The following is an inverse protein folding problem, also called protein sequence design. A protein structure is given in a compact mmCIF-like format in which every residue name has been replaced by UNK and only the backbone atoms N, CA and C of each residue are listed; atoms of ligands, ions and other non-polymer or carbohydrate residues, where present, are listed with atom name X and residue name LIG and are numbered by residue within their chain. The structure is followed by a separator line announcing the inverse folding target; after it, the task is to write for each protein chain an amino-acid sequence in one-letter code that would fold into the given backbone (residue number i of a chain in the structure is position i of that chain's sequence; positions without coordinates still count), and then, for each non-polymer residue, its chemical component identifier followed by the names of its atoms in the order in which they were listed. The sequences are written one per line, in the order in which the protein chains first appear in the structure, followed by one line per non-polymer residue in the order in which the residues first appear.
data_IF_841429774502
#
_entry.id   IF_841429774502
#
_cell.length_a   1.000
_cell.length_b   1.000
_cell.length_c   1.000
_cell.angle_alpha   90.00
_cell.angle_beta   90.00
_cell.angle_gamma   90.00
#
_symmetry.space_group_name_H-M   'P 1'
#
loop_
_entity.id
_entity.type
_entity.pdbx_description
1 polymer ?
#
# COMPACT_ATOMS: atom_id res chain seq x y z
N UNK A 1 5.52 6.49 27.74
CA UNK A 1 6.31 5.14 26.54
C UNK A 1 4.97 4.82 25.98
N UNK A 2 3.65 4.65 26.84
CA UNK A 2 2.56 3.81 26.18
C UNK A 2 1.93 4.98 25.18
N UNK A 3 1.79 5.86 24.65
CA UNK A 3 1.83 6.29 23.74
C UNK A 3 2.07 6.11 21.98
N UNK A 4 3.66 5.70 22.50
CA UNK A 4 4.45 5.53 21.19
C UNK A 4 4.17 4.29 20.58
N UNK A 5 3.64 3.30 20.94
CA UNK A 5 3.13 1.88 20.46
C UNK A 5 2.04 1.47 20.18
N UNK A 6 0.80 3.26 20.38
CA UNK A 6 -0.78 3.12 19.93
C UNK A 6 -0.07 3.77 18.55
N UNK A 7 0.61 4.43 17.59
CA UNK A 7 1.01 5.19 16.29
C UNK A 7 1.06 4.21 15.20
N UNK A 8 -0.34 4.08 14.29
CA UNK A 8 0.13 3.15 13.51
C UNK A 8 1.03 3.30 12.43
N UNK A 9 1.89 4.32 12.25
CA UNK A 9 3.21 4.62 11.42
C UNK A 9 4.49 3.63 12.16
N UNK A 10 4.42 3.67 13.94
CA UNK A 10 4.98 3.08 14.23
C UNK A 10 5.25 1.71 14.29
N UNK A 11 3.74 0.85 14.08
CA UNK A 11 3.61 -0.61 13.51
C UNK A 11 3.92 -0.97 12.60
N UNK A 12 3.56 0.05 12.07
CA UNK A 12 3.85 -0.66 10.01
C UNK A 12 4.86 0.01 10.11
N UNK A 13 6.08 0.59 10.56
CA UNK A 13 7.11 0.40 10.39
C UNK A 13 7.65 -0.47 10.92
N UNK A 14 7.74 -1.47 12.20
CA UNK A 14 8.45 -2.08 12.87
C UNK A 14 7.99 -3.34 11.84
N UNK A 15 6.54 -3.44 11.46
CA UNK A 15 6.49 -4.85 10.84
C UNK A 15 7.52 -4.95 9.16
N UNK A 16 7.47 -3.60 8.53
CA UNK A 16 8.44 -3.36 8.08
C UNK A 16 9.87 -4.03 7.93
N UNK A 17 10.05 -3.42 8.98
CA UNK A 17 11.62 -3.48 9.42
C UNK A 17 11.60 -5.62 9.60
N UNK A 18 10.50 -5.99 10.39
CA UNK A 18 10.64 -7.11 10.54
C UNK A 18 10.69 -7.78 9.16
N UNK A 19 9.77 -7.91 8.30
CA UNK A 19 9.86 -8.13 7.00
C UNK A 19 10.81 -8.24 6.27
N UNK A 20 11.64 -6.82 6.25
CA UNK A 20 12.73 -6.44 5.74
C UNK A 20 14.19 -7.80 6.22
N UNK A 21 14.43 -8.29 7.28
CA UNK A 21 15.12 -8.81 7.95
C UNK A 21 15.00 -10.32 7.01
N UNK A 22 13.52 -10.16 6.57
CA UNK A 22 13.29 -12.26 5.99
C UNK A 22 13.29 -12.03 4.62
N UNK A 23 14.05 -10.66 3.46
CA UNK A 23 13.49 -10.88 2.32
C UNK A 23 14.73 -12.15 2.20
N UNK A 24 15.40 -12.04 2.47
CA UNK A 24 16.94 -12.44 1.71
C UNK A 24 16.83 -13.87 2.22
N UNK A 25 15.94 -14.21 3.42
CA UNK A 25 15.56 -15.95 3.77
C UNK A 25 14.43 -16.36 2.40
N UNK A 26 13.74 -15.39 2.33
CA UNK A 26 12.36 -15.89 1.41
C UNK A 26 12.79 -15.85 0.30
N UNK A 27 13.59 -14.88 0.06
CA UNK A 27 14.58 -15.28 -1.54
C UNK A 27 14.90 -16.45 -2.08
N UNK A 28 15.81 -16.99 -0.81
CA UNK A 28 16.47 -18.65 -1.15
C UNK A 28 15.37 -19.66 -1.21
N UNK A 29 14.25 -19.28 -0.32
CA UNK A 29 13.24 -20.12 -0.19
C UNK A 29 12.77 -20.63 -1.80
N UNK A 30 12.72 -19.15 -2.22
CA UNK A 30 11.79 -18.93 -3.38
C UNK A 30 12.70 -20.13 -4.51
N UNK A 31 14.01 -19.23 -4.66
CA UNK A 31 14.65 -19.67 -5.89
C UNK A 31 14.96 -21.19 -5.70
N UNK A 32 15.09 -21.47 -4.27
CA UNK A 32 15.74 -23.02 -4.40
C UNK A 32 14.34 -24.20 -4.71
N UNK A 33 12.92 -23.35 -4.54
CA UNK A 33 11.77 -24.18 -4.44
C UNK A 33 11.23 -24.29 -6.54
N UNK A 34 11.55 -22.84 -6.35
CA UNK A 34 11.65 -22.96 -7.66
C UNK A 34 12.35 -23.71 -8.95
N UNK A 35 13.73 -23.64 -8.45
CA UNK A 35 14.82 -24.75 -9.17
C UNK A 35 14.19 -26.18 -8.73
N UNK A 36 13.65 -26.23 -7.74
CA UNK A 36 13.46 -27.96 -8.16
C UNK A 36 11.81 -28.31 -8.50
N UNK A 37 10.97 -27.52 -8.54
CA UNK A 37 10.05 -27.35 -9.36
C UNK A 37 10.13 -27.36 -11.34
N UNK A 38 10.41 -26.12 -11.31
CA UNK A 38 10.93 -25.54 -12.83
C UNK A 38 12.55 -25.88 -13.52
N UNK A 39 13.20 -26.72 -12.59
CA UNK A 39 14.23 -27.10 -12.89
C UNK A 39 14.93 -25.62 -12.90
N UNK A 40 16.07 -26.14 -14.22
CA UNK A 40 17.49 -25.14 -13.98
C UNK A 40 16.56 -24.00 -15.47
N UNK A 41 15.95 -23.39 -15.17
CA UNK A 41 15.52 -22.21 -15.69
C UNK A 41 15.74 -21.00 -15.14
N UNK A 42 15.88 -20.15 -16.04
CA UNK A 42 17.21 -19.23 -15.71
C UNK A 42 16.96 -18.16 -14.87
N UNK A 43 16.56 -18.53 -13.33
CA UNK A 43 15.91 -18.25 -12.13
C UNK A 43 17.14 -17.15 -12.01
N UNK A 44 17.86 -15.84 -12.20
CA UNK A 44 18.07 -15.41 -11.42
C UNK A 44 18.18 -14.62 -9.80
N UNK A 45 19.05 -14.60 -9.02
CA UNK A 45 18.72 -14.39 -7.70
C UNK A 45 17.85 -13.37 -7.64
N UNK A 46 18.31 -12.04 -8.01
CA UNK A 46 17.33 -11.19 -8.32
C UNK A 46 15.96 -10.96 -8.82
N UNK A 47 15.32 -11.93 -9.28
CA UNK A 47 14.17 -12.57 -9.58
C UNK A 47 13.24 -12.60 -8.28
N UNK A 48 14.23 -13.67 -7.86
CA UNK A 48 13.22 -14.58 -6.17
C UNK A 48 13.52 -13.51 -5.56
N UNK A 49 14.33 -12.61 -5.41
CA UNK A 49 14.28 -10.98 -4.55
C UNK A 49 13.23 -10.02 -4.80
N UNK A 50 12.69 -10.14 -5.82
CA UNK A 50 11.71 -9.31 -6.17
C UNK A 50 10.24 -9.73 -6.20
N UNK A 51 9.98 -11.19 -6.64
CA UNK A 51 8.61 -12.01 -6.82
C UNK A 51 8.75 -11.80 -4.96
N UNK A 52 9.58 -12.19 -3.62
CA UNK A 52 9.55 -12.31 -2.43
C UNK A 52 9.21 -10.44 -2.06
N UNK A 53 9.52 -9.71 -3.11
CA UNK A 53 9.41 -7.83 -2.60
C UNK A 53 7.93 -7.90 -2.67
N UNK A 54 7.19 -8.65 -3.82
CA UNK A 54 5.93 -8.05 -4.25
C UNK A 54 4.89 -8.75 -3.27
N UNK A 55 5.22 -10.05 -2.83
CA UNK A 55 4.75 -10.97 -1.76
C UNK A 55 4.12 -9.95 -0.49
N UNK A 56 5.50 -9.96 -0.08
CA UNK A 56 6.07 -8.80 1.24
C UNK A 56 4.85 -7.66 1.22
N UNK A 57 5.22 -6.72 0.06
CA UNK A 57 4.01 -5.60 -0.03
C UNK A 57 2.82 -5.96 -0.36
N UNK A 58 2.36 -7.41 -0.68
CA UNK A 58 0.78 -7.40 -1.05
C UNK A 58 0.59 -7.58 0.67
N UNK A 59 1.14 -8.60 1.26
CA UNK A 59 0.63 -8.93 3.03
C UNK A 59 0.57 -7.23 3.56
N UNK A 60 1.86 -5.97 3.35
CA UNK A 60 1.05 -5.06 4.32
C UNK A 60 0.52 -4.17 3.71
N UNK A 61 -0.20 -4.68 2.24
CA UNK A 61 -1.07 -3.81 1.63
C UNK A 61 -2.40 -4.49 2.73
N UNK A 62 -2.41 -6.09 2.84
CA UNK A 62 -3.85 -6.31 3.37
C UNK A 62 -3.73 -5.67 4.74
N UNK A 63 -2.52 -6.17 5.53
CA UNK A 63 -2.47 -5.77 7.18
C UNK A 63 -3.17 -4.16 7.50
N UNK A 64 -2.91 -3.49 6.16
CA UNK A 64 -3.29 -2.32 6.20
C UNK A 64 -4.63 -1.93 6.20
N UNK A 65 -5.43 -2.66 5.05
CA UNK A 65 -6.53 -2.68 4.38
C UNK A 65 -7.23 -3.12 6.00
N UNK A 66 -6.73 -3.61 6.89
CA UNK A 66 -7.73 -4.36 7.90
C UNK A 66 -8.42 -5.48 7.52
N UNK A 67 -8.10 -6.33 6.13
CA UNK A 67 -8.58 -7.74 5.88
C UNK A 67 -7.81 -8.82 6.34
N UNK A 68 -8.51 -9.12 7.52
CA UNK A 68 -8.18 -9.91 8.61
C UNK A 68 -7.73 -11.44 7.67
N UNK A 69 -8.88 -12.02 6.80
CA UNK A 69 -8.76 -13.05 6.07
C UNK A 69 -7.57 -13.40 5.29
N UNK A 70 -7.59 -12.21 4.61
CA UNK A 70 -6.28 -12.35 3.29
C UNK A 70 -5.25 -12.03 4.16
N UNK A 71 -5.08 -11.45 5.22
CA UNK A 71 -3.59 -11.63 5.96
C UNK A 71 -3.35 -13.04 6.52
N UNK A 72 -4.38 -13.46 7.10
CA UNK A 72 -4.17 -14.80 7.48
C UNK A 72 -4.09 -16.18 6.55
N UNK A 73 -4.88 -15.87 5.41
CA UNK A 73 -4.41 -17.12 4.19
C UNK A 73 -2.93 -16.59 3.59
N UNK A 74 -2.56 -15.49 3.72
CA UNK A 74 -1.34 -15.52 3.42
C UNK A 74 0.33 -15.86 4.42
N UNK A 75 -0.83 -15.10 5.91
CA UNK A 75 0.59 -15.70 6.97
C UNK A 75 0.90 -17.57 6.35
N UNK A 76 -0.51 -18.22 6.78
CA UNK A 76 -0.37 -19.16 6.70
C UNK A 76 0.28 -20.07 5.49
N UNK A 77 0.05 -19.49 4.42
CA UNK A 77 0.75 -20.00 3.21
C UNK A 77 2.39 -19.80 3.07
N UNK A 78 2.93 -18.30 3.79
CA UNK A 78 4.38 -18.05 3.44
C UNK A 78 4.93 -19.18 4.99
N UNK A 79 4.44 -19.52 6.33
CA UNK A 79 4.61 -20.73 7.31
C UNK A 79 4.58 -21.85 6.68
N UNK A 80 3.84 -22.78 5.28
CA UNK A 80 3.70 -23.86 4.94
C UNK A 80 5.09 -23.60 4.05
N UNK A 81 5.27 -22.34 2.91
CA UNK A 81 6.50 -22.33 2.34
C UNK A 81 8.02 -22.16 3.07
N UNK A 82 7.70 -21.90 3.99
CA UNK A 82 9.01 -22.11 5.27
C UNK A 82 9.23 -23.48 5.58
N UNK A 83 8.26 -23.99 5.77
CA UNK A 83 8.01 -25.87 6.22
C UNK A 83 8.76 -26.58 4.96
N UNK A 84 8.20 -26.07 4.05
CA UNK A 84 8.26 -27.21 2.90
C UNK A 84 10.16 -26.79 2.49
N UNK A 85 10.86 -25.27 2.75
CA UNK A 85 11.87 -25.73 2.03
C UNK A 85 12.52 -26.10 3.05
N UNK A 86 12.26 -26.28 4.51
CA UNK A 86 13.87 -26.96 5.71
C UNK A 86 13.49 -28.86 5.13
N UNK A 87 14.68 -29.06 4.83
CA UNK A 87 14.82 -30.45 4.59
C UNK A 87 14.57 -31.29 5.77
N UNK A 88 13.05 -31.31 5.96
CA UNK A 88 12.79 -31.75 7.34
C UNK A 88 13.70 -33.04 7.32
N UNK A 89 13.11 -34.16 6.46
CA UNK A 89 14.08 -35.30 6.16
C UNK A 89 15.15 -35.45 6.41
N UNK A 90 16.10 -34.69 5.70
CA UNK A 90 17.65 -34.67 5.59
C UNK A 90 18.05 -33.86 7.08
N UNK A 91 17.50 -32.99 7.89
CA UNK A 91 17.95 -32.55 9.14
C UNK A 91 17.11 -34.08 10.26
N UNK A 92 16.33 -34.96 9.48
CA UNK A 92 16.02 -35.51 10.78
C UNK A 92 16.69 -36.96 10.67
N UNK A 93 16.92 -37.00 9.67
CA UNK A 93 18.31 -38.44 9.30
C UNK A 93 19.20 -37.88 9.67
N UNK A 94 20.02 -36.75 9.43
CA UNK A 94 21.06 -36.54 10.05
C UNK A 94 21.45 -36.28 11.72
N UNK A 95 20.26 -36.09 12.76
CA UNK A 95 20.02 -36.19 13.48
C UNK A 95 19.89 -34.78 14.29
N UNK A 96 19.91 -33.53 13.57
CA UNK A 96 20.07 -32.15 13.31
C UNK A 96 18.55 -31.19 13.79
N UNK A 97 18.41 -31.81 15.13
CA UNK A 97 16.84 -31.28 15.29
C UNK A 97 16.84 -30.32 15.82
N UNK A 98 17.78 -29.81 16.70
CA UNK A 98 18.04 -28.08 16.93
C UNK A 98 17.33 -27.29 15.86
N UNK A 99 18.10 -27.01 14.64
CA UNK A 99 18.12 -26.74 13.84
C UNK A 99 16.34 -26.70 12.98
N UNK A 100 15.63 -27.61 13.16
CA UNK A 100 14.14 -28.25 12.93
C UNK A 100 13.41 -27.31 13.82
N UNK A 101 13.86 -27.51 15.17
CA UNK A 101 13.12 -26.67 15.78
C UNK A 101 12.98 -25.38 15.79
N UNK A 102 14.80 -24.52 15.81
CA UNK A 102 14.82 -23.49 15.94
C UNK A 102 14.25 -22.90 14.60
N UNK A 103 14.17 -23.23 13.26
CA UNK A 103 12.98 -23.09 12.15
C UNK A 103 11.71 -23.23 12.60
N UNK A 104 10.96 -23.90 13.02
CA UNK A 104 9.52 -24.12 13.47
C UNK A 104 9.55 -22.75 14.16
N UNK A 105 10.49 -22.40 15.24
CA UNK A 105 9.90 -21.25 16.32
C UNK A 105 9.85 -19.86 16.19
N UNK A 106 10.81 -19.90 15.16
CA UNK A 106 11.34 -18.91 14.38
C UNK A 106 9.85 -18.65 13.31
N UNK A 107 9.45 -19.27 12.36
CA UNK A 107 8.76 -19.54 11.81
C UNK A 107 7.19 -18.88 12.22
N UNK A 108 6.63 -19.49 13.95
CA UNK A 108 5.95 -19.95 14.22
C UNK A 108 5.72 -18.28 14.93
N UNK A 109 6.91 -17.58 15.70
CA UNK A 109 6.78 -16.29 16.01
C UNK A 109 6.60 -15.09 14.72
N UNK A 110 7.04 -15.40 13.79
CA UNK A 110 6.91 -14.35 12.86
C UNK A 110 5.27 -14.11 12.38
N UNK A 111 5.12 -15.88 11.80
CA UNK A 111 3.40 -15.93 12.23
C UNK A 111 2.50 -14.91 12.66
N UNK A 112 2.68 -15.21 13.95
CA UNK A 112 1.59 -15.41 15.25
C UNK A 112 2.21 -13.33 15.20
N UNK A 113 3.54 -12.82 14.78
CA UNK A 113 3.26 -11.14 14.57
C UNK A 113 2.76 -10.59 13.65
N UNK A 114 2.66 -11.44 12.59
CA UNK A 114 2.09 -10.85 11.51
C UNK A 114 0.78 -10.64 11.59
N UNK A 115 0.16 -12.10 12.32
CA UNK A 115 -1.15 -11.92 12.51
C UNK A 115 -1.62 -11.43 13.79
N UNK A 116 -1.03 -10.97 15.05
CA UNK A 116 -0.99 -9.73 16.55
C UNK A 116 -1.48 -8.91 15.34
N UNK A 117 -0.04 -8.20 14.48
CA UNK A 117 -0.22 -7.17 13.84
C UNK A 117 -2.14 -6.64 13.17
N UNK A 118 -1.87 -7.59 12.61
CA UNK A 118 -3.04 -7.65 11.37
C UNK A 118 -4.52 -7.60 12.51
N UNK A 119 -4.41 -8.02 13.43
CA UNK A 119 -5.44 -7.97 14.68
C UNK A 119 -5.47 -6.83 15.35
N UNK A 120 -4.52 -6.25 15.28
CA UNK A 120 -4.33 -4.65 16.22
C UNK A 120 -4.95 -3.57 14.91
N UNK A 121 -4.74 -3.39 14.24
CA UNK A 121 -4.66 -2.83 13.18
C UNK A 121 -5.91 -2.84 12.22
N UNK A 122 -6.93 -4.12 12.28
CA UNK A 122 -8.53 -4.21 11.69
C UNK A 122 -8.86 -3.43 13.04
N UNK A 123 -9.06 -3.95 14.48
CA UNK A 123 -9.33 -3.35 15.36
C UNK A 123 -9.17 -2.03 15.23
N UNK A 124 -8.36 -1.38 15.27
CA UNK A 124 -8.27 0.58 14.81
C UNK A 124 -9.03 0.88 13.43
N UNK A 125 -8.80 0.01 12.40
CA UNK A 125 -9.88 0.62 11.35
C UNK A 125 -11.43 0.44 11.78
N UNK A 126 -12.11 -0.62 12.85
CA UNK A 126 -13.24 -0.36 13.20
C UNK A 126 -14.02 0.54 13.88
N UNK A 127 -12.74 1.08 14.70
CA UNK A 127 -13.60 2.35 15.56
C UNK A 127 -13.77 3.46 14.99
N UNK A 128 -12.90 3.57 13.79
CA UNK A 128 -12.96 4.95 13.20
C UNK A 128 -14.19 5.21 12.56
N UNK A 129 -15.30 4.27 11.67
CA UNK A 129 -16.24 4.62 11.55
C UNK A 129 -17.43 5.10 12.64
N UNK A 130 -17.13 4.17 13.53
CA UNK A 130 -18.11 4.45 14.63
C UNK A 130 -18.06 5.42 15.27
N UNK A 131 -16.77 5.78 15.78
CA UNK A 131 -16.53 7.62 16.32
C UNK A 131 -16.77 8.40 15.38
N UNK A 132 -16.96 8.72 14.25
CA UNK A 132 -17.20 9.82 13.35
C UNK A 132 -18.58 9.60 13.00
N UNK A 133 -19.47 8.12 13.02
CA UNK A 133 -21.25 8.40 13.05
C UNK A 133 -21.64 9.19 14.46
N UNK A 134 -20.94 8.69 15.73
CA UNK A 134 -21.34 8.58 16.79
C UNK A 134 -20.79 10.60 16.80
N UNK A 135 -19.93 10.82 16.40
CA UNK A 135 -19.77 12.45 16.21
C UNK A 135 -20.56 13.25 15.25
N UNK A 136 -20.93 12.66 14.09
CA UNK A 136 -22.09 13.20 13.61
C UNK A 136 -23.55 12.95 14.32
N UNK A 137 -23.82 12.18 14.95
CA UNK A 137 -25.13 12.24 15.38
C UNK A 137 -25.40 13.05 16.82
N UNK A 138 -24.20 13.54 17.57
CA UNK A 138 -24.12 14.38 18.60
C UNK A 138 -23.71 15.34 18.14
N UNK A 139 -22.99 15.85 16.64
CA UNK A 139 -23.02 17.22 15.76
C UNK A 139 -24.36 18.36 16.44
N UNK A 140 -25.84 17.45 15.69
CA UNK A 140 -26.34 18.69 15.29
C UNK A 140 -27.54 18.54 16.66
N UNK A 141 -27.04 18.58 17.84
CA UNK A 141 -28.21 19.06 18.90
C UNK A 141 -27.10 19.72 19.84
N UNK A 142 -25.86 19.92 19.65
CA UNK A 142 -25.39 20.77 20.71
C UNK A 142 -25.33 22.31 19.39
N UNK A 143 -25.43 22.02 18.45
CA UNK A 143 -25.36 23.68 18.23
C UNK A 143 -27.25 24.08 18.54
N UNK A 144 -28.01 23.41 18.71
CA UNK A 144 -29.29 23.73 19.00
C UNK A 144 -29.49 23.65 20.59
N UNK A 145 -28.65 23.04 21.21
CA UNK A 145 -28.79 23.41 22.50
C UNK A 145 -28.11 24.81 23.08
N UNK A 146 -26.99 25.23 22.17
CA UNK A 146 -26.14 26.20 22.49
C UNK A 146 -26.76 27.45 21.72
N UNK A 147 -27.34 27.21 20.59
CA UNK A 147 -28.30 28.85 20.29
C UNK A 147 -29.65 28.65 21.40
N UNK A 148 -30.12 27.59 22.03
CA UNK A 148 -31.40 27.66 22.68
C UNK A 148 -30.57 28.43 23.85
N UNK A 149 -29.68 28.28 24.63
CA UNK A 149 -29.06 28.74 25.75
C UNK A 149 -28.60 30.25 25.29
N UNK A 150 -28.35 30.31 24.59
CA UNK A 150 -27.77 31.56 24.08
C UNK A 150 -28.53 32.75 23.74
N UNK A 151 -29.87 32.26 23.34
CA UNK A 151 -31.44 32.91 22.84
C UNK A 151 -32.20 33.21 24.27
N UNK A 152 -31.83 31.94 25.41
CA UNK A 152 -32.57 32.21 27.26
C UNK A 152 -31.52 33.42 27.83
N UNK A 153 -30.40 33.50 27.39
CA UNK A 153 -29.70 34.59 28.55
C UNK A 153 -29.84 35.80 27.31
N UNK A 154 -30.16 36.06 26.29
CA UNK A 154 -30.32 37.24 25.72
C UNK A 154 -31.81 37.92 25.43
N UNK A 155 -32.79 36.70 26.04
CA UNK A 155 -34.48 37.32 26.37
C UNK A 155 -34.28 37.70 28.17
N UNK A 156 -33.45 37.88 28.92
CA UNK A 156 -33.32 38.32 30.26
C UNK A 156 -32.40 39.65 30.81
N UNK A 157 -31.25 40.40 29.27
CA UNK A 157 -30.37 41.40 29.42
C UNK A 157 -31.22 42.66 28.95
N UNK A 158 -32.45 42.80 28.54
CA UNK A 158 -33.22 44.08 28.05
C UNK A 158 -34.18 44.78 29.00
N UNK A 159 -34.06 45.28 29.84
CA UNK A 159 -34.31 46.89 29.30
C UNK A 159 -33.30 48.10 30.40
N UNK A 160 -32.81 48.74 29.15
CA UNK A 160 -31.85 50.50 29.09
C UNK A 160 -31.10 50.41 28.27
N UNK A 161 -31.06 51.19 27.24
CA UNK A 161 -30.54 51.73 26.60
C UNK A 161 -31.29 52.72 25.71
N UNK A 162 -32.08 53.49 25.87
CA UNK A 162 -32.70 54.84 25.20
C UNK A 162 -31.67 55.73 25.54
N UNK A 163 -31.15 56.47 24.37
CA UNK A 163 -31.24 57.81 24.24
C UNK A 163 -29.55 58.02 24.04
N UNK A 164 -29.39 58.61 23.27
CA UNK A 164 -28.84 59.75 22.47
C UNK A 164 -27.49 59.07 21.65
N UNK A 165 -27.31 59.70 20.21
CA UNK A 165 -28.56 61.09 19.02
C UNK A 165 -27.38 61.35 17.88
N UNK A 166 -28.48 61.38 17.38
CA UNK A 166 -27.95 62.55 15.64
C UNK A 166 -26.86 61.72 14.96
N UNK A 167 -27.77 62.04 13.48
CA UNK A 167 -27.41 61.82 11.88
C UNK A 167 -26.03 62.49 11.72
N UNK A 168 -25.02 62.25 10.69
CA UNK A 168 -24.88 62.64 9.56
C UNK A 168 -24.50 61.52 8.30
N UNK A 169 -25.04 61.87 7.50
CA UNK A 169 -24.62 61.19 5.89
C UNK A 169 -23.20 61.47 5.67
N UNK A 170 -22.44 60.66 4.80
CA UNK A 170 -21.38 60.67 4.28
C UNK A 170 -21.30 59.90 2.89
N UNK A 171 -21.38 60.67 1.69
CA UNK A 171 -21.26 60.03 0.16
C UNK A 171 -20.08 59.27 0.04
N UNK A 172 -20.62 58.55 -1.07
CA UNK A 172 -19.77 58.15 -2.07
C UNK A 172 -18.42 57.03 -1.81
N UNK A 173 -17.74 56.11 -2.59
CA UNK A 173 -17.25 55.95 -4.02
C UNK A 173 -16.58 54.71 -3.98
N UNK A 174 -16.84 54.13 -5.07
CA UNK A 174 -15.83 52.90 -6.17
C UNK A 174 -16.08 51.56 -5.61
N UNK A 175 -17.15 51.26 -6.95
CA UNK A 175 -16.99 49.63 -7.59
C UNK A 175 -15.12 49.62 -7.82
N UNK A 176 -14.64 48.65 -6.98
CA UNK A 176 -14.02 47.70 -7.77
C UNK A 176 -14.29 46.19 -7.76
N UNK A 177 -14.25 46.01 -9.61
CA UNK A 177 -14.62 44.95 -10.04
C UNK A 177 -13.35 43.95 -9.73
N UNK A 178 -13.13 42.99 -8.72
CA UNK A 178 -12.35 42.38 -8.12
C UNK A 178 -12.44 41.26 -8.87
N UNK A 179 -11.42 41.32 -10.41
CA UNK A 179 -10.89 40.17 -11.41
C UNK A 179 -10.47 38.99 -10.77
N UNK A 180 -11.70 38.04 -10.50
CA UNK A 180 -11.02 36.45 -9.73
C UNK A 180 -9.98 36.35 -10.85
N UNK A 181 -8.72 35.66 -10.19
CA UNK A 181 -7.62 34.78 -10.89
C UNK A 181 -8.38 33.90 -11.35
N UNK A 182 -8.04 33.53 -12.53
CA UNK A 182 -8.50 32.20 -13.50
C UNK A 182 -7.34 31.12 -12.53
N UNK A 183 -8.05 30.23 -12.78
CA UNK A 183 -7.56 28.78 -11.78
C UNK A 183 -6.89 28.13 -12.71
N UNK A 184 -5.20 27.92 -12.70
CA UNK A 184 -4.50 27.24 -14.00
C UNK A 184 -5.30 25.87 -14.19
N UNK A 185 -5.69 25.19 -15.37
CA UNK A 185 -5.90 24.40 -15.98
C UNK A 185 -5.06 23.13 -15.83
N UNK A 186 -5.25 22.63 -14.51
CA UNK A 186 -4.28 21.24 -14.37
C UNK A 186 -4.96 19.95 -14.73
N UNK A 187 -5.21 19.73 -16.61
CA UNK A 187 -5.99 19.01 -16.95
C UNK A 187 -4.36 18.09 -17.03
N UNK A 188 -4.87 16.49 -16.66
CA UNK A 188 -3.97 15.66 -16.35
C UNK A 188 -3.96 15.38 -18.30
N UNK A 189 -2.29 15.69 -18.98
CA UNK A 189 -2.24 15.19 -20.13
C UNK A 189 -2.60 13.90 -19.82
N UNK A 190 -3.03 13.12 -20.90
CA UNK A 190 -3.49 11.83 -20.71
C UNK A 190 -2.06 10.85 -20.83
N UNK A 191 -1.09 10.17 -20.03
CA UNK A 191 -0.37 9.44 -20.26
C UNK A 191 -0.52 8.99 -21.98
N UNK A 192 0.49 8.82 -22.40
CA UNK A 192 0.75 8.48 -23.86
C UNK A 192 0.59 7.10 -23.33
N UNK A 193 0.54 6.26 -24.60
CA UNK A 193 0.38 4.76 -24.17
C UNK A 193 2.16 4.45 -24.08
N UNK A 194 3.16 3.45 -23.11
CA UNK A 194 3.88 2.99 -23.65
C UNK A 194 4.36 2.24 -24.95
N UNK A 195 5.74 2.79 -25.31
CA UNK A 195 5.57 2.88 -26.68
C UNK A 195 5.32 1.40 -27.64
N UNK A 196 5.15 0.92 -29.27
CA UNK A 196 4.91 0.56 -29.72
C UNK A 196 6.39 -0.71 -29.26
N UNK A 197 6.13 -2.50 -29.33
CA UNK A 197 6.89 -2.93 -29.16
C UNK A 197 6.67 -4.11 -30.57
N UNK A 198 7.82 -4.98 -31.09
CA UNK A 198 7.96 -5.77 -32.18
C UNK A 198 8.56 -6.70 -31.30
N UNK A 199 7.95 -8.41 -31.85
CA UNK A 199 8.30 -9.77 -31.33
C UNK A 199 9.79 -9.70 -31.11
N UNK A 200 10.66 -8.97 -31.88
CA UNK A 200 12.30 -8.94 -32.02
C UNK A 200 12.71 -8.15 -30.71
N UNK A 201 12.10 -7.92 -29.78
CA UNK A 201 11.77 -6.86 -28.39
C UNK A 201 12.21 -5.61 -28.65
N UNK A 202 12.47 -4.94 -30.14
CA UNK A 202 12.62 -3.78 -30.45
C UNK A 202 11.15 -2.84 -29.89
N UNK A 203 11.51 -1.77 -29.15
CA UNK A 203 10.61 -0.63 -28.91
C UNK A 203 10.04 0.96 -30.12
N UNK A 204 9.36 1.09 -29.92
CA UNK A 204 9.52 2.37 -31.00
C UNK A 204 8.21 3.45 -30.68
N UNK A 205 8.06 4.43 -30.51
CA UNK A 205 7.57 5.80 -30.04
C UNK A 205 6.80 5.94 -30.47
N UNK A 206 6.33 5.82 -32.29
CA UNK A 206 5.58 5.78 -33.47
C UNK A 206 5.07 4.64 -33.88
N UNK A 207 4.09 4.41 -34.05
CA UNK A 207 3.00 3.09 -35.22
C UNK A 207 3.77 3.07 -36.20
N UNK A 208 3.89 4.29 -36.91
CA UNK A 208 4.03 4.29 -38.51
C UNK A 208 5.73 3.34 -38.33
N UNK A 209 6.72 3.76 -37.30
CA UNK A 209 8.02 3.06 -36.93
C UNK A 209 8.52 1.45 -37.19
N UNK A 210 7.14 0.81 -36.27
CA UNK A 210 6.49 -0.22 -36.28
C UNK A 210 6.19 -0.94 -37.23
N UNK A 211 5.40 -0.40 -38.13
CA UNK A 211 5.14 -0.81 -39.52
C UNK A 211 6.07 -0.90 -40.39
N UNK A 212 7.00 0.44 -40.49
CA UNK A 212 8.17 0.12 -41.35
C UNK A 212 8.84 -1.16 -40.80
N UNK A 213 9.65 -0.99 -39.51
CA UNK A 213 9.82 -2.17 -39.27
C UNK A 213 9.74 -3.75 -39.26
N UNK A 214 8.27 -3.81 -39.35
CA UNK A 214 8.15 -5.12 -39.63
C UNK A 214 8.10 -5.43 -41.32
N UNK A 215 8.33 -4.48 -41.88
CA UNK A 215 8.29 -4.59 -43.33
C UNK A 215 9.92 -5.70 -43.95
N UNK A 216 10.65 -5.26 -42.48
CA UNK A 216 12.21 -5.70 -43.06
C UNK A 216 12.65 -6.66 -41.64
N UNK A 217 12.00 -6.74 -40.91
CA UNK A 217 12.28 -7.79 -39.45
C UNK A 217 11.88 -8.91 -39.64
N UNK A 218 12.98 -9.56 -40.26
CA UNK A 218 12.62 -11.47 -40.29
C UNK A 218 11.97 -11.90 -38.98
N UNK A 219 10.76 -11.69 -38.71
CA UNK A 219 10.36 -12.61 -37.73
C UNK A 219 10.29 -13.61 -38.44
N UNK A 220 10.29 -15.18 -37.49
CA UNK A 220 10.28 -16.50 -38.39
C UNK A 220 11.73 -17.36 -37.70
N UNK A 221 12.75 -17.16 -37.51
CA UNK A 221 13.86 -17.96 -36.64
C UNK A 221 13.86 -17.60 -35.38
N UNK A 222 13.30 -18.24 -34.47
CA UNK A 222 13.45 -18.39 -33.19
C UNK A 222 14.99 -18.34 -32.58
N UNK A 223 15.21 -17.31 -31.57
CA UNK A 223 16.60 -16.94 -31.42
C UNK A 223 17.63 -18.19 -31.19
N UNK A 224 16.75 -18.87 -30.60
CA UNK A 224 17.52 -20.35 -29.81
C UNK A 224 18.12 -20.91 -31.00
N UNK A 225 17.47 -21.40 -32.30
CA UNK A 225 18.44 -21.71 -33.22
C UNK A 225 19.57 -20.94 -33.61
N UNK A 226 20.16 -19.52 -33.70
CA UNK A 226 21.06 -19.03 -34.22
C UNK A 226 22.39 -19.12 -33.06
N UNK A 227 21.85 -19.45 -31.93
CA UNK A 227 22.94 -19.82 -30.90
C UNK A 227 23.89 -21.51 -31.14
N UNK A 228 23.29 -22.71 -31.50
CA UNK A 228 23.79 -23.79 -32.01
C UNK A 228 24.50 -24.17 -33.57
N UNK A 229 24.49 -22.85 -34.43
CA UNK A 229 25.11 -22.53 -35.37
C UNK A 229 26.79 -21.89 -35.47
N UNK A 230 26.77 -21.33 -33.96
CA UNK A 230 27.98 -20.58 -33.84
C UNK A 230 28.76 -21.71 -32.74
N UNK A 231 28.08 -22.64 -32.37
CA UNK A 231 29.60 -23.37 -31.81
C UNK A 231 29.64 -24.71 -32.54
N UNK A 232 29.48 -25.06 -33.54
CA UNK A 232 30.03 -25.82 -34.71
C UNK A 232 30.85 -25.76 -35.50
#
# INVERSE_FOLDING_TARGET
MQSIFKSKNFLLFVIVLVMFNNIEHCAYVHQEISRKLFGSVGLNWAHSVTVVIIIELSIIAFVYAGERIFSILFTAALFSLNILYYDIRGFWEAGQYENILAALIYSCLFTISIYMFSELLSKQAKKRPEEALKAVATGPQRETQQERNVSATALQREPQRRRNDVATPTQREKDHVATLPQRPDNTPKPEEPDGFFCECGRSFAKQQSLSAHKKHCKHGVPQNLLREVREN
#
